data_IF_439260329339
#
_entry.id   IF_439260329339
#
_cell.length_a   1.000
_cell.length_b   1.000
_cell.length_c   1.000
_cell.angle_alpha   90.00
_cell.angle_beta   90.00
_cell.angle_gamma   90.00
#
_symmetry.space_group_name_H-M   'P 1'
#
loop_
_entity.id
_entity.type
_entity.pdbx_description
1 polymer ?
#
# COMPACT_ATOMS: atom_id res chain seq x y z
N UNK A 1 11.29 -7.88 -15.45
CA UNK A 1 10.73 -6.51 -14.79
C UNK A 1 12.30 -5.58 -13.62
N UNK A 2 12.67 -4.86 -14.08
CA UNK A 2 13.74 -4.12 -12.72
C UNK A 2 12.56 -4.15 -11.80
N UNK A 3 12.03 -4.10 -10.57
CA UNK A 3 11.57 -3.56 -9.65
C UNK A 3 11.94 -1.82 -9.45
N UNK A 4 11.14 -0.87 -9.73
CA UNK A 4 11.59 0.49 -9.46
C UNK A 4 11.84 0.20 -8.05
N UNK A 5 13.30 1.13 -7.76
CA UNK A 5 13.31 1.57 -6.44
C UNK A 5 12.47 2.01 -5.62
N UNK A 6 11.94 1.82 -4.66
CA UNK A 6 10.76 1.71 -3.35
C UNK A 6 10.98 3.17 -3.23
N UNK A 7 12.12 3.79 -3.51
CA UNK A 7 12.35 5.31 -2.87
C UNK A 7 12.85 5.92 -3.69
N UNK A 8 12.21 7.37 -4.07
CA UNK A 8 12.71 8.53 -5.26
C UNK A 8 13.45 9.34 -4.17
N UNK A 9 14.63 8.91 -3.65
CA UNK A 9 15.12 9.58 -2.49
C UNK A 9 16.55 10.19 -3.09
N UNK A 10 17.12 9.67 -3.64
CA UNK A 10 18.39 10.51 -4.12
C UNK A 10 18.70 11.72 -4.54
N UNK A 11 18.25 12.56 -5.02
CA UNK A 11 18.17 13.58 -5.47
C UNK A 11 17.89 14.41 -4.09
N UNK A 12 16.93 13.80 -3.46
CA UNK A 12 16.50 15.03 -1.95
C UNK A 12 17.66 15.05 -0.78
N UNK A 13 18.21 13.59 -0.56
CA UNK A 13 19.02 13.45 0.54
C UNK A 13 20.72 14.06 0.05
N UNK A 14 21.03 14.14 -1.61
CA UNK A 14 22.08 14.75 -1.66
C UNK A 14 22.25 16.24 -1.65
N UNK A 15 20.77 16.84 -1.74
CA UNK A 15 20.36 18.05 -1.21
C UNK A 15 20.86 18.31 0.46
N UNK A 16 19.94 17.33 1.14
CA UNK A 16 20.09 17.63 2.17
C UNK A 16 20.87 17.52 3.48
N UNK A 17 22.02 16.32 2.66
CA UNK A 17 23.15 16.41 3.70
C UNK A 17 24.10 17.46 3.28
N UNK A 18 24.28 18.13 2.07
CA UNK A 18 24.76 19.75 2.07
C UNK A 18 24.44 20.46 2.79
N UNK A 19 22.98 20.57 3.26
CA UNK A 19 22.67 21.45 3.83
C UNK A 19 23.04 21.13 5.82
N UNK A 20 23.10 19.45 5.65
CA UNK A 20 22.84 19.38 6.67
C UNK A 20 24.59 19.71 7.46
N UNK A 21 25.48 19.30 6.43
CA UNK A 21 27.37 19.84 6.48
C UNK A 21 27.04 21.23 7.04
N UNK A 22 26.70 21.79 6.14
CA UNK A 22 26.69 23.18 6.39
C UNK A 22 25.80 23.86 7.96
N UNK A 23 24.74 23.67 8.29
CA UNK A 23 24.38 23.53 9.44
C UNK A 23 25.10 22.90 10.28
N UNK A 24 26.01 21.88 10.58
CA UNK A 24 26.50 21.40 11.45
C UNK A 24 28.15 22.47 11.41
N UNK A 25 28.24 22.90 11.07
CA UNK A 25 29.49 23.80 10.52
C UNK A 25 29.05 25.36 11.81
N UNK A 26 27.65 25.58 11.15
CA UNK A 26 27.39 26.86 11.97
C UNK A 26 27.14 26.04 13.37
N UNK A 27 26.65 25.15 13.89
CA UNK A 27 26.71 25.04 15.01
C UNK A 27 27.87 24.63 15.97
N UNK A 28 28.90 24.26 15.12
CA UNK A 28 30.07 24.00 15.74
C UNK A 28 31.04 25.32 15.56
N UNK A 29 31.19 25.52 14.86
CA UNK A 29 32.02 26.79 14.83
C UNK A 29 31.77 28.57 14.91
N UNK A 30 32.17 29.06 16.40
CA UNK A 30 31.74 30.27 16.96
C UNK A 30 32.13 31.53 15.79
N UNK A 31 33.16 31.18 15.05
CA UNK A 31 33.30 32.44 14.28
C UNK A 31 33.88 31.64 13.29
N UNK A 32 32.97 32.01 11.96
CA UNK A 32 33.38 31.28 10.23
C UNK A 32 33.76 32.62 9.30
N UNK A 33 34.70 32.25 9.10
CA UNK A 33 35.66 33.16 8.17
C UNK A 33 35.61 32.56 7.01
N UNK A 34 34.99 32.96 6.10
CA UNK A 34 34.95 32.75 4.58
C UNK A 34 36.77 32.41 3.99
N UNK A 35 37.51 31.18 3.99
CA UNK A 35 38.55 31.38 3.63
C UNK A 35 38.74 29.76 2.92
N UNK A 36 39.77 29.49 1.87
CA UNK A 36 39.61 28.29 0.99
C UNK A 36 39.90 27.10 1.93
N UNK A 37 40.31 27.24 2.96
CA UNK A 37 40.48 26.05 4.14
C UNK A 37 38.96 25.47 4.26
N UNK A 38 38.05 26.81 4.67
CA UNK A 38 36.12 26.20 5.21
C UNK A 38 36.09 25.37 4.18
N UNK A 39 36.36 25.96 2.60
CA UNK A 39 35.35 25.39 1.42
C UNK A 39 36.03 23.58 1.24
N UNK A 40 37.17 23.48 1.35
CA UNK A 40 37.76 22.24 1.34
C UNK A 40 37.64 21.50 2.52
N UNK A 41 37.01 21.74 3.85
CA UNK A 41 36.86 21.14 4.92
C UNK A 41 34.82 20.93 4.66
N UNK A 42 34.29 21.61 4.53
CA UNK A 42 33.01 21.93 4.09
C UNK A 42 32.97 20.31 2.91
N UNK A 43 33.50 20.28 2.04
CA UNK A 43 33.70 19.53 0.50
C UNK A 43 33.91 18.32 1.37
N UNK A 44 34.63 18.22 2.30
CA UNK A 44 35.04 16.39 2.92
C UNK A 44 34.21 16.04 4.02
N UNK A 45 33.53 17.14 4.62
CA UNK A 45 32.32 16.85 5.32
C UNK A 45 31.43 16.10 4.55
N UNK A 46 30.80 16.94 3.35
CA UNK A 46 29.41 16.69 2.61
C UNK A 46 29.81 15.66 2.00
N UNK A 47 31.08 14.70 1.50
CA UNK A 47 30.92 13.85 0.89
C UNK A 47 31.11 12.58 2.25
N UNK A 48 31.81 13.12 3.53
CA UNK A 48 31.82 11.76 4.06
C UNK A 48 30.97 11.28 4.42
N UNK A 49 29.43 12.88 4.42
CA UNK A 49 28.04 12.51 5.04
C UNK A 49 27.29 11.56 3.80
N UNK A 50 27.83 12.00 2.48
CA UNK A 50 27.03 11.20 1.48
C UNK A 50 27.67 9.55 1.00
N UNK A 51 28.59 9.42 1.94
CA UNK A 51 29.16 8.20 2.12
C UNK A 51 28.51 7.16 3.53
N UNK A 52 28.26 8.12 4.23
CA UNK A 52 27.98 6.97 5.37
C UNK A 52 26.15 7.19 5.29
N UNK A 53 25.52 8.07 4.15
CA UNK A 53 24.45 7.81 3.91
C UNK A 53 24.13 6.91 3.26
N UNK A 54 24.90 6.80 1.91
CA UNK A 54 24.37 5.90 0.52
C UNK A 54 24.83 4.56 1.43
N UNK A 55 25.51 4.28 2.51
CA UNK A 55 25.50 3.02 3.54
C UNK A 55 24.33 2.28 3.83
N UNK A 56 23.98 3.57 5.13
CA UNK A 56 22.64 3.69 6.02
C UNK A 56 21.75 3.24 4.75
N UNK A 57 21.33 4.20 3.49
CA UNK A 57 20.29 3.79 2.87
C UNK A 57 20.62 2.00 2.05
N UNK A 58 21.95 1.37 2.02
CA UNK A 58 21.70 0.30 1.49
C UNK A 58 21.05 -0.42 2.28
N UNK A 59 21.64 -0.15 3.63
CA UNK A 59 21.13 -1.09 5.03
C UNK A 59 19.59 -1.62 4.72
N UNK A 60 18.97 -0.36 5.10
CA UNK A 60 17.49 0.27 4.93
C UNK A 60 16.55 -0.42 3.92
N UNK A 61 17.80 -0.57 2.32
CA UNK A 61 16.62 -1.20 1.63
C UNK A 61 16.99 -3.00 1.91
N UNK A 62 18.42 -3.49 2.34
CA UNK A 62 18.10 -4.31 2.33
C UNK A 62 17.16 -5.23 3.50
N UNK A 63 16.81 -4.36 4.40
CA UNK A 63 16.10 -4.77 5.58
C UNK A 63 15.07 -4.71 5.29
N UNK A 64 14.41 -4.05 4.62
CA UNK A 64 13.21 -3.74 3.43
C UNK A 64 12.85 -5.20 3.11
N UNK A 65 13.75 -5.83 2.24
CA UNK A 65 13.45 -7.46 1.56
C UNK A 65 13.96 -8.08 3.06
N UNK A 66 14.35 -8.18 3.72
CA UNK A 66 14.67 -9.35 5.14
C UNK A 66 13.29 -9.41 5.99
N UNK A 67 13.14 -8.34 6.24
CA UNK A 67 12.44 -7.94 7.60
C UNK A 67 11.65 -6.79 7.05
N UNK A 68 10.06 -6.97 6.34
CA UNK A 68 9.39 -5.96 6.35
C UNK A 68 8.73 -5.64 6.93
N UNK A 69 8.09 -4.32 7.29
CA UNK A 69 7.44 -3.70 8.35
C UNK A 69 6.56 -4.74 8.84
N UNK A 70 5.49 -5.25 8.10
CA UNK A 70 4.27 -6.79 8.27
C UNK A 70 3.87 -6.08 9.74
N UNK A 71 4.28 -8.12 10.14
CA UNK A 71 3.10 -7.99 11.41
C UNK A 71 4.01 -7.09 12.41
N UNK A 72 5.28 -7.21 12.61
CA UNK A 72 6.21 -6.33 13.69
C UNK A 72 6.98 -5.34 13.38
N UNK A 73 6.40 -3.95 13.26
CA UNK A 73 6.99 -2.81 13.37
C UNK A 73 7.73 -1.94 13.94
N UNK A 74 7.54 -2.16 14.76
CA UNK A 74 8.16 -1.29 16.23
C UNK A 74 9.44 -2.52 16.16
N UNK A 75 9.65 -3.89 16.05
CA UNK A 75 10.65 -4.39 16.53
C UNK A 75 11.76 -4.35 14.87
N UNK A 76 10.81 -3.38 13.60
CA UNK A 76 11.72 -3.24 12.44
C UNK A 76 12.16 -2.10 12.54
N UNK A 77 11.59 -1.06 13.30
CA UNK A 77 12.15 0.18 13.41
C UNK A 77 13.21 -0.02 14.17
N UNK A 78 12.88 -0.63 15.31
CA UNK A 78 14.15 -0.52 16.96
C UNK A 78 15.64 -1.13 16.01
N UNK A 79 15.45 -2.26 15.15
CA UNK A 79 16.66 -2.77 14.35
C UNK A 79 17.03 -1.95 13.52
N UNK A 80 16.20 -1.51 12.60
CA UNK A 80 16.69 -0.30 11.67
C UNK A 80 17.61 0.81 12.17
N UNK A 81 17.29 1.28 13.54
CA UNK A 81 17.32 2.53 14.12
C UNK A 81 19.03 2.21 14.56
N UNK A 82 18.78 1.30 15.32
CA UNK A 82 20.51 0.74 15.96
C UNK A 82 20.99 0.33 14.77
N UNK A 83 21.02 -0.30 13.65
CA UNK A 83 22.07 -0.96 12.86
C UNK A 83 22.59 0.19 11.89
N UNK A 84 21.53 0.93 10.94
CA UNK A 84 21.74 2.11 10.32
C UNK A 84 23.09 3.35 11.25
N UNK A 85 22.15 3.91 12.79
CA UNK A 85 23.12 4.66 13.00
C UNK A 85 24.01 4.28 13.61
N UNK A 86 24.78 2.86 14.16
CA UNK A 86 25.90 2.67 14.62
C UNK A 86 26.72 2.38 13.11
N UNK A 87 25.84 2.15 12.29
CA UNK A 87 26.97 1.83 10.42
C UNK A 87 26.92 3.49 10.45
N UNK A 88 26.30 4.09 10.26
CA UNK A 88 26.70 5.70 9.93
C UNK A 88 27.81 5.94 10.79
N UNK A 89 27.98 5.97 12.02
CA UNK A 89 28.51 6.56 12.72
C UNK A 89 29.82 6.49 12.74
N UNK A 90 30.13 4.97 12.77
CA UNK A 90 31.14 4.18 12.68
C UNK A 90 31.74 4.53 10.92
N UNK A 91 31.52 4.71 9.96
CA UNK A 91 31.38 5.17 8.72
C UNK A 91 31.90 6.61 8.88
N UNK A 92 31.66 7.78 9.84
CA UNK A 92 32.04 9.00 9.98
C UNK A 92 33.16 9.03 10.91
N UNK A 93 33.30 8.69 11.90
CA UNK A 93 34.45 8.63 12.84
C UNK A 93 35.47 7.68 12.02
N UNK A 94 35.39 6.52 11.22
CA UNK A 94 36.97 6.39 10.41
C UNK A 94 37.40 6.58 9.42
N UNK A 95 35.92 7.66 8.75
CA UNK A 95 36.92 8.88 7.85
C UNK A 95 37.85 9.97 8.54
N UNK A 96 36.60 10.36 9.39
CA UNK A 96 37.36 11.69 10.22
C UNK A 96 38.45 11.30 10.87
N UNK A 97 39.19 10.23 11.34
CA UNK A 97 40.08 9.72 11.87
C UNK A 97 41.46 9.80 11.01
N UNK A 98 40.72 8.80 9.75
CA UNK A 98 41.68 9.24 8.69
C UNK A 98 42.11 10.29 7.66
N UNK A 99 41.22 11.17 7.97
CA UNK A 99 41.31 12.64 7.47
C UNK A 99 42.17 13.36 8.69
N UNK A 100 42.19 13.49 10.04
CA UNK A 100 43.19 14.14 10.87
C UNK A 100 44.36 13.26 10.44
N UNK A 101 44.69 12.02 10.62
CA UNK A 101 46.27 11.67 10.77
C UNK A 101 46.51 11.90 9.37
N UNK A 102 45.81 12.02 8.13
CA UNK A 102 46.51 12.68 7.05
C UNK A 102 46.98 14.13 7.19
N UNK A 103 46.13 15.03 7.06
CA UNK A 103 46.16 16.68 7.68
C UNK A 103 46.59 16.92 9.34
N UNK A 104 46.55 16.32 9.91
CA UNK A 104 47.48 16.96 11.23
C UNK A 104 48.66 15.72 11.64
N UNK A 105 48.72 14.73 11.46
CA UNK A 105 49.69 13.94 12.05
C UNK A 105 49.64 13.07 13.54
N UNK A 106 47.82 13.43 14.13
CA UNK A 106 47.25 12.73 14.92
C UNK A 106 45.55 12.97 15.07
N UNK A 107 45.26 11.70 16.26
CA UNK A 107 43.71 11.50 16.25
C UNK A 107 42.66 12.97 16.11
N UNK A 108 41.33 12.62 16.14
CA UNK A 108 40.74 13.50 16.10
C UNK A 108 40.50 14.28 17.49
N UNK A 109 40.04 15.33 17.48
CA UNK A 109 40.10 16.09 19.02
C UNK A 109 39.00 15.17 19.86
N UNK A 110 39.24 15.46 21.39
CA UNK A 110 38.25 14.87 21.83
C UNK A 110 36.93 15.82 21.93
N UNK A 111 36.77 16.43 21.58
CA UNK A 111 35.36 17.69 21.46
C UNK A 111 34.75 17.01 20.01
N UNK A 112 35.08 16.63 18.93
CA UNK A 112 34.53 15.46 18.20
C UNK A 112 33.93 14.29 18.54
N UNK A 113 34.11 13.99 19.35
CA UNK A 113 33.57 12.45 20.44
C UNK A 113 32.90 12.85 20.97
N UNK A 114 32.64 13.62 21.50
CA UNK A 114 31.79 14.36 22.75
C UNK A 114 30.69 15.35 22.26
N UNK A 115 30.61 16.05 20.87
CA UNK A 115 29.31 16.65 20.36
C UNK A 115 29.52 16.94 18.94
N UNK A 116 30.39 16.54 18.01
CA UNK A 116 29.96 16.38 16.99
C UNK A 116 29.33 14.92 16.65
N UNK A 117 29.77 13.99 17.46
CA UNK A 117 28.72 12.56 17.67
C UNK A 117 27.73 12.33 17.73
N UNK A 118 27.43 13.26 18.90
CA UNK A 118 25.92 13.16 19.43
C UNK A 118 25.21 14.36 18.35
N UNK A 119 26.02 15.68 18.06
CA UNK A 119 24.83 16.19 16.87
C UNK A 119 24.85 15.19 15.28
N UNK A 120 25.76 14.23 14.98
CA UNK A 120 25.35 13.53 14.08
C UNK A 120 24.81 12.26 13.90
N UNK A 121 24.51 11.91 15.71
CA UNK A 121 23.49 10.96 15.98
C UNK A 121 22.24 11.14 15.86
N UNK A 122 21.58 12.63 16.06
CA UNK A 122 20.80 13.33 15.88
C UNK A 122 20.19 13.25 14.46
N UNK A 123 21.56 13.41 13.44
CA UNK A 123 20.64 13.82 12.14
C UNK A 123 20.65 11.75 11.63
N UNK A 124 21.39 11.05 12.17
CA UNK A 124 20.64 9.67 11.65
C UNK A 124 19.22 9.47 12.32
N UNK A 125 19.41 9.54 13.12
CA UNK A 125 17.31 9.50 13.77
C UNK A 125 16.12 9.98 12.77
N UNK A 126 16.85 11.77 12.39
CA UNK A 126 16.23 12.48 11.52
C UNK A 126 15.95 11.44 10.13
N UNK A 127 17.18 11.29 9.85
CA UNK A 127 17.30 10.32 8.44
C UNK A 127 16.40 9.13 8.62
N UNK A 128 16.90 8.30 9.54
CA UNK A 128 16.27 7.17 9.34
C UNK A 128 14.30 7.55 9.81
N UNK A 129 13.68 8.44 10.51
CA UNK A 129 12.64 8.98 10.92
C UNK A 129 11.96 9.87 9.10
N UNK A 130 12.55 9.99 8.32
CA UNK A 130 12.49 10.48 7.10
C UNK A 130 12.23 9.21 6.19
N UNK A 131 13.05 7.93 6.35
CA UNK A 131 12.73 6.68 5.58
C UNK A 131 11.66 6.22 6.45
N UNK A 132 11.10 5.83 7.52
CA UNK A 132 9.92 5.57 8.01
C UNK A 132 8.61 5.82 7.50
N UNK A 133 8.67 7.52 7.67
CA UNK A 133 7.70 8.31 7.03
C UNK A 133 7.29 8.62 5.41
N UNK A 134 8.69 8.11 4.88
CA UNK A 134 8.21 7.66 3.22
C UNK A 134 7.70 6.60 2.83
N UNK A 135 7.68 5.00 3.65
CA UNK A 135 7.28 4.00 4.18
C UNK A 135 5.90 3.60 4.03
N UNK A 136 5.68 4.41 5.18
CA UNK A 136 4.29 4.55 5.31
C UNK A 136 3.31 5.35 4.27
N UNK A 137 3.99 6.90 4.28
CA UNK A 137 3.31 7.49 3.44
C UNK A 137 3.01 6.75 2.09
N UNK A 138 4.17 5.93 1.18
CA UNK A 138 3.79 5.31 -0.02
C UNK A 138 2.79 4.18 0.30
N UNK A 139 2.22 3.26 1.46
CA UNK A 139 1.55 2.46 1.62
C UNK A 139 0.07 3.14 1.97
N UNK A 140 0.28 4.23 2.92
CA UNK A 140 -1.45 4.73 2.39
C UNK A 140 -1.95 5.51 1.42
N UNK A 141 -0.72 6.23 0.34
CA UNK A 141 -1.20 6.53 -0.87
C UNK A 141 -1.80 5.10 -1.84
N UNK A 142 -0.83 3.93 -1.64
CA UNK A 142 -1.33 3.01 -2.56
C UNK A 142 -2.67 2.35 -1.65
N UNK A 143 -3.09 2.37 -0.42
CA UNK A 143 -4.07 1.72 -0.03
C UNK A 143 -5.50 2.91 -0.71
N UNK A 144 -5.03 4.17 -0.43
CA UNK A 144 -6.34 4.58 -0.88
C UNK A 144 -6.53 4.81 -2.33
N UNK A 145 -5.73 4.76 -2.93
CA UNK A 145 -5.55 4.27 -4.26
C UNK A 145 -6.76 3.33 -4.82
N UNK A 146 -6.30 1.99 -4.08
CA UNK A 146 -7.29 0.60 -3.79
C UNK A 146 -8.20 1.36 -3.65
N UNK A 147 -8.54 1.97 -2.50
CA UNK A 147 -9.97 2.66 -2.15
C UNK A 147 -10.94 3.09 -3.17
N UNK A 148 -9.96 4.07 -3.47
CA UNK A 148 -10.92 4.85 -4.31
C UNK A 148 -11.18 4.21 -6.19
N UNK A 149 -10.23 3.29 -6.49
CA UNK A 149 -10.53 2.35 -7.16
C UNK A 149 -11.80 1.32 -7.11
N UNK A 150 -12.20 0.51 -5.62
CA UNK A 150 -12.67 0.45 -5.42
C UNK A 150 -14.09 0.70 -5.45
N UNK A 151 -14.45 2.54 -5.39
CA UNK A 151 -15.46 3.15 -4.79
C UNK A 151 -16.13 3.49 -6.60
N UNK A 152 -14.97 3.63 -7.36
CA UNK A 152 -15.62 3.80 -9.07
C UNK A 152 -15.86 2.49 -9.41
N UNK A 153 -15.44 1.43 -9.19
CA UNK A 153 -15.87 0.34 -9.48
C UNK A 153 -17.43 -0.07 -8.98
N UNK A 154 -17.58 0.47 -7.60
CA UNK A 154 -18.86 0.62 -6.97
C UNK A 154 -20.13 1.45 -7.19
N UNK A 155 -19.41 2.41 -7.63
CA UNK A 155 -20.11 3.28 -8.60
C UNK A 155 -20.73 3.48 -9.59
N UNK A 156 -19.54 2.33 -10.38
CA UNK A 156 -20.05 1.39 -12.10
C UNK A 156 -21.57 1.22 -11.75
N UNK A 157 -22.57 0.85 -12.76
CA UNK A 157 -23.85 0.32 -12.37
C UNK A 157 -23.72 -0.05 -13.66
N UNK A 158 -25.18 -0.94 -13.58
CA UNK A 158 -25.63 -1.48 -14.56
C UNK A 158 -26.80 -0.32 -15.36
N UNK A 159 -27.28 -0.14 -16.86
CA UNK A 159 -27.66 0.71 -17.60
C UNK A 159 -29.00 0.20 -17.62
N UNK A 160 -30.00 0.82 -17.25
CA UNK A 160 -31.81 0.01 -17.78
C UNK A 160 -32.32 1.36 -18.49
N UNK A 161 -33.39 0.64 -19.69
CA UNK A 161 -34.01 1.48 -19.83
C UNK A 161 -35.13 1.44 -19.26
N UNK A 162 -35.64 2.99 -19.21
CA UNK A 162 -36.97 2.87 -18.39
C UNK A 162 -38.10 4.05 -19.29
N UNK A 163 -38.53 3.59 -20.53
CA UNK A 163 -39.25 4.66 -21.32
C UNK A 163 -38.07 4.89 -22.37
N UNK A 164 -38.19 6.21 -22.48
CA UNK A 164 -37.02 6.74 -23.23
C UNK A 164 -35.67 7.24 -22.61
N UNK A 165 -35.44 7.07 -20.99
CA UNK A 165 -34.59 7.58 -20.45
C UNK A 165 -33.85 6.15 -20.02
N UNK A 166 -32.62 6.10 -19.71
CA UNK A 166 -31.59 5.55 -19.46
C UNK A 166 -31.21 5.85 -17.63
N UNK A 167 -31.51 4.80 -17.29
CA UNK A 167 -31.15 4.89 -15.76
C UNK A 167 -29.84 4.14 -15.60
N UNK A 168 -28.91 4.67 -14.76
CA UNK A 168 -27.72 3.76 -14.13
C UNK A 168 -28.33 3.21 -12.68
N UNK A 169 -28.48 1.91 -12.48
CA UNK A 169 -28.73 1.60 -11.40
C UNK A 169 -27.28 0.77 -10.65
N UNK A 170 -26.53 1.51 -9.46
CA UNK A 170 -25.49 1.25 -8.78
C UNK A 170 -25.15 -0.05 -8.95
N UNK A 171 -24.00 -0.80 -8.69
CA UNK A 171 -24.08 -2.44 -8.88
C UNK A 171 -23.79 -2.87 -7.31
N UNK A 172 -23.97 -1.91 -6.15
CA UNK A 172 -24.33 -2.48 -4.66
C UNK A 172 -25.71 -2.09 -4.44
N UNK A 173 -26.41 -2.12 -5.12
CA UNK A 173 -27.71 -1.43 -5.14
C UNK A 173 -28.43 -2.48 -5.80
N UNK A 174 -27.94 -3.40 -6.61
CA UNK A 174 -28.46 -4.34 -6.84
C UNK A 174 -28.50 -6.06 -6.02
N UNK A 175 -30.14 -6.22 -6.33
CA UNK A 175 -29.85 -7.60 -5.49
C UNK A 175 -29.38 -8.70 -6.29
N UNK A 176 -30.17 -8.74 -7.63
CA UNK A 176 -29.65 -9.47 -8.63
C UNK A 176 -30.21 -9.35 -9.51
N UNK A 177 -30.57 -10.36 -10.41
CA UNK A 177 -31.08 -10.76 -11.56
C UNK A 177 -31.31 -12.00 -11.98
N UNK A 178 -33.09 -12.18 -12.35
CA UNK A 178 -33.54 -13.39 -12.48
C UNK A 178 -34.55 -13.25 -13.43
N UNK A 179 -35.02 -14.72 -14.56
CA UNK A 179 -35.62 -14.24 -15.44
C UNK A 179 -37.37 -15.22 -14.46
N UNK A 180 -38.64 -14.53 -15.17
CA UNK A 180 -39.57 -14.55 -15.10
C UNK A 180 -40.69 -14.46 -15.82
N UNK A 181 -41.47 -15.68 -16.40
CA UNK A 181 -42.30 -15.27 -17.74
C UNK A 181 -41.65 -14.99 -18.74
N UNK A 182 -40.19 -15.19 -19.32
CA UNK A 182 -39.95 -14.91 -20.48
C UNK A 182 -38.99 -13.75 -20.63
N UNK A 183 -38.92 -12.82 -19.55
CA UNK A 183 -38.69 -11.80 -18.91
C UNK A 183 -37.03 -11.67 -18.19
N UNK A 184 -36.10 -11.14 -18.41
CA UNK A 184 -35.03 -10.79 -17.68
C UNK A 184 -35.73 -9.17 -16.56
N UNK A 185 -35.05 -9.78 -15.27
CA UNK A 185 -35.79 -9.01 -13.79
C UNK A 185 -34.32 -8.54 -13.76
N UNK A 186 -34.68 -6.89 -13.65
CA UNK A 186 -32.77 -6.83 -12.01
C UNK A 186 -34.01 -5.90 -11.25
N UNK A 187 -33.03 -6.82 -9.94
CA UNK A 187 -34.52 -6.28 -9.06
C UNK A 187 -33.13 -5.35 -7.56
N UNK A 188 -33.64 -4.66 -7.18
CA UNK A 188 -32.40 -3.64 -6.16
C UNK A 188 -32.77 -3.99 -4.81
N UNK A 189 -31.99 -3.69 -4.08
CA UNK A 189 -32.16 -3.85 -2.78
C UNK A 189 -33.36 -3.08 -1.66
N UNK A 190 -34.20 -2.32 -2.74
CA UNK A 190 -35.49 -1.44 -2.29
C UNK A 190 -36.46 -2.48 -2.91
N UNK A 191 -36.18 -3.65 -3.50
CA UNK A 191 -37.31 -4.66 -4.07
C UNK A 191 -37.92 -3.93 -5.71
N UNK A 192 -37.46 -2.72 -5.75
CA UNK A 192 -37.28 -2.55 -7.14
C UNK A 192 -37.28 -2.89 -8.15
N UNK A 193 -38.17 -3.43 -9.15
CA UNK A 193 -38.15 -4.08 -10.63
C UNK A 193 -37.72 -3.12 -11.46
N UNK A 194 -36.70 -3.84 -12.21
CA UNK A 194 -36.05 -3.32 -13.36
C UNK A 194 -36.06 -4.10 -14.86
N UNK A 195 -36.81 -4.05 -15.93
CA UNK A 195 -36.43 -5.09 -16.77
C UNK A 195 -35.66 -4.54 -18.21
N UNK A 196 -34.41 -5.12 -17.95
CA UNK A 196 -33.67 -5.02 -18.56
C UNK A 196 -33.84 -6.05 -20.05
N UNK A 197 -33.91 -5.27 -21.25
CA UNK A 197 -33.93 -5.80 -22.88
C UNK A 197 -32.53 -6.82 -23.20
N UNK A 198 -32.13 -7.30 -21.99
CA UNK A 198 -31.02 -8.35 -22.41
C UNK A 198 -30.99 -9.89 -22.09
N UNK A 199 -30.72 -11.00 -22.38
CA UNK A 199 -30.60 -11.95 -21.93
C UNK A 199 -29.44 -11.81 -20.21
N UNK A 200 -29.74 -13.03 -19.32
CA UNK A 200 -28.61 -13.16 -18.23
C UNK A 200 -27.73 -13.48 -19.04
N UNK A 201 -27.10 -14.49 -19.56
CA UNK A 201 -26.26 -14.45 -20.36
C UNK A 201 -25.57 -13.52 -21.09
N UNK A 202 -26.32 -12.65 -21.40
CA UNK A 202 -25.14 -11.18 -21.92
C UNK A 202 -24.76 -10.13 -20.51
N UNK A 203 -25.73 -10.24 -19.82
CA UNK A 203 -25.95 -9.39 -18.66
C UNK A 203 -24.29 -10.13 -17.19
N UNK A 204 -24.66 -11.24 -17.19
CA UNK A 204 -23.60 -11.74 -16.52
C UNK A 204 -21.97 -11.44 -16.75
N UNK A 205 -21.66 -11.15 -18.32
CA UNK A 205 -20.83 -10.65 -19.29
C UNK A 205 -20.34 -8.98 -18.87
N UNK A 206 -21.03 -8.47 -18.03
CA UNK A 206 -21.18 -6.92 -17.66
C UNK A 206 -21.50 -7.02 -16.04
N UNK A 207 -21.20 -7.45 -15.76
CA UNK A 207 -21.01 -7.67 -14.26
C UNK A 207 -19.72 -8.11 -13.71
N UNK A 208 -19.17 -7.34 -12.76
CA UNK A 208 -18.46 -7.57 -11.77
C UNK A 208 -18.28 -9.68 -11.01
N UNK A 209 -17.49 -10.15 -11.48
CA UNK A 209 -17.72 -11.66 -11.27
C UNK A 209 -16.99 -11.57 -9.66
N UNK A 210 -16.48 -10.71 -9.22
CA UNK A 210 -16.02 -10.90 -7.42
C UNK A 210 -17.70 -10.26 -7.22
N UNK A 211 -18.54 -9.73 -6.88
CA UNK A 211 -20.01 -9.22 -6.45
C UNK A 211 -21.16 -9.88 -6.77
N UNK A 212 -21.19 -10.44 -7.68
CA UNK A 212 -22.01 -11.30 -8.52
C UNK A 212 -21.84 -12.56 -9.24
N UNK A 213 -22.74 -13.53 -8.53
CA UNK A 213 -22.52 -15.01 -9.00
C UNK A 213 -23.85 -15.75 -9.80
N UNK A 214 -23.71 -16.39 -10.75
CA UNK A 214 -24.77 -17.00 -11.75
C UNK A 214 -24.82 -18.78 -11.17
N UNK A 215 -26.12 -18.54 -10.51
CA UNK A 215 -26.44 -19.63 -9.26
C UNK A 215 -26.73 -20.35 -10.45
N UNK A 216 -27.57 -20.68 -11.32
CA UNK A 216 -28.26 -21.61 -12.27
C UNK A 216 -28.88 -20.61 -13.74
N UNK A 217 -29.22 -21.17 -14.68
CA UNK A 217 -30.42 -20.41 -15.70
C UNK A 217 -30.97 -19.17 -15.61
N UNK A 218 -31.67 -19.50 -14.31
CA UNK A 218 -32.44 -18.56 -13.93
C UNK A 218 -32.47 -17.08 -12.98
N UNK A 219 -31.01 -17.54 -12.12
CA UNK A 219 -30.58 -16.19 -11.34
C UNK A 219 -29.18 -16.27 -11.21
N UNK A 220 -29.03 -14.35 -11.08
CA UNK A 220 -27.44 -13.99 -11.01
C UNK A 220 -27.83 -12.94 -9.77
N UNK A 221 -27.05 -13.78 -8.54
CA UNK A 221 -27.19 -12.79 -7.59
C UNK A 221 -26.14 -12.23 -6.72
N UNK A 222 -26.18 -10.62 -6.24
CA UNK A 222 -25.33 -10.05 -5.75
C UNK A 222 -24.74 -10.53 -4.54
N UNK A 223 -23.52 -10.82 -3.85
CA UNK A 223 -22.80 -11.60 -3.00
C UNK A 223 -23.89 -11.30 -1.02
N UNK A 224 -24.10 -9.61 -1.31
CA UNK A 224 -24.47 -9.43 -0.06
C UNK A 224 -26.56 -9.94 -0.17
N UNK A 225 -26.80 -10.05 -1.20
CA UNK A 225 -28.31 -10.85 -1.36
C UNK A 225 -28.19 -12.22 -0.40
N UNK A 226 -26.95 -13.01 -0.30
CA UNK A 226 -26.70 -13.70 -0.17
C UNK A 226 -26.27 -14.26 1.82
N UNK A 227 -27.36 -14.91 2.80
CA UNK A 227 -26.63 -15.14 4.28
C UNK A 227 -26.44 -15.81 4.67
N UNK A 228 -26.58 -17.26 3.45
CA UNK A 228 -25.75 -18.18 3.62
C UNK A 228 -26.14 -19.77 2.60
N UNK A 229 -25.63 -20.70 2.64
CA UNK A 229 -25.95 -21.83 1.48
C UNK A 229 -25.62 -23.08 2.69
N UNK A 230 -26.50 -23.95 2.28
CA UNK A 230 -26.67 -25.44 2.88
C UNK A 230 -26.38 -25.98 1.85
N UNK A 231 -25.56 -27.52 2.14
CA UNK A 231 -25.92 -28.90 1.12
C UNK A 231 -27.33 -29.51 0.62
N UNK A 232 -27.58 -29.46 -0.38
CA UNK A 232 -28.84 -30.33 -0.58
C UNK A 232 -28.51 -31.45 -1.07
N UNK A 233 -29.84 -32.63 -0.80
CA UNK A 233 -29.63 -34.31 -1.15
C UNK A 233 -28.75 -33.63 -3.20
N UNK A 234 -28.40 -35.01 -3.14
CA UNK A 234 -27.56 -35.31 -4.69
C UNK A 234 -26.49 -34.21 -4.92
N UNK A 235 -25.77 -33.52 -3.87
CA UNK A 235 -24.38 -32.73 -3.64
C UNK A 235 -24.53 -31.84 -4.28
N UNK A 236 -26.19 -31.11 -4.45
CA UNK A 236 -26.68 -29.62 -4.78
C UNK A 236 -26.26 -28.86 -3.50
N UNK A 237 -26.37 -27.49 -4.07
CA UNK A 237 -26.34 -26.70 -2.98
C UNK A 237 -27.54 -25.02 -3.36
N UNK A 238 -28.64 -25.29 -2.12
CA UNK A 238 -29.43 -24.41 -1.68
C UNK A 238 -28.66 -23.30 -0.93
N UNK A 239 -28.77 -22.01 -1.81
CA UNK A 239 -28.29 -20.88 -1.47
C UNK A 239 -29.37 -20.43 -0.83
N UNK A 240 -29.20 -19.89 0.72
CA UNK A 240 -30.57 -18.96 1.21
C UNK A 240 -30.20 -17.35 1.18
N UNK A 241 -31.30 -16.71 0.64
CA UNK A 241 -31.27 -15.19 0.24
C UNK A 241 -31.56 -14.28 1.24
N UNK A 242 -31.23 -13.05 1.22
CA UNK A 242 -31.94 -12.22 2.76
C UNK A 242 -33.38 -11.96 1.93
N UNK A 243 -33.84 -11.88 2.77
CA UNK A 243 -35.80 -12.07 2.45
C UNK A 243 -36.10 -10.47 1.70
N UNK A 244 -36.26 -10.92 0.52
CA UNK A 244 -36.54 -9.86 -0.44
C UNK A 244 -37.70 -10.24 -1.35
N UNK A 245 -38.62 -9.28 -1.19
CA UNK A 245 -39.87 -9.70 -1.85
C UNK A 245 -39.51 -10.40 -3.22
N UNK A 246 -40.40 -11.12 -3.46
CA UNK A 246 -40.63 -11.83 -4.86
C UNK A 246 -39.18 -12.98 -5.40
N UNK A 247 -38.26 -12.93 -4.48
CA UNK A 247 -37.36 -14.18 -4.60
C UNK A 247 -37.57 -15.27 -3.78
N UNK A 248 -37.07 -16.79 -4.23
CA UNK A 248 -37.89 -17.73 -3.15
C UNK A 248 -36.61 -18.04 -1.94
N UNK A 249 -36.96 -17.84 -1.11
CA UNK A 249 -35.94 -18.06 0.20
C UNK A 249 -35.09 -18.39 -0.02
N UNK A 250 -35.03 -19.71 -1.03
CA UNK A 250 -33.44 -20.44 -1.00
C UNK A 250 -34.05 -20.57 -2.78
N UNK A 251 -32.39 -20.66 -3.49
CA UNK A 251 -32.23 -21.07 -4.86
C UNK A 251 -31.23 -22.14 -5.03
N UNK A 252 -31.34 -22.93 -5.75
CA UNK A 252 -30.30 -24.29 -6.12
C UNK A 252 -29.17 -23.49 -7.15
N UNK A 253 -28.23 -23.75 -6.28
CA UNK A 253 -26.95 -23.69 -7.73
C UNK A 253 -26.96 -24.95 -8.27
N UNK A 254 -26.70 -24.80 -9.90
CA UNK A 254 -26.48 -25.82 -10.68
C UNK A 254 -24.97 -26.43 -10.32
N UNK A 255 -25.31 -28.09 -9.94
CA UNK A 255 -24.10 -28.98 -10.05
C UNK A 255 -22.89 -29.11 -10.41
N UNK A 256 -22.98 -28.41 -11.34
CA UNK A 256 -21.13 -28.06 -12.39
C UNK A 256 -21.23 -26.47 -11.84
N UNK A 257 -21.51 -25.81 -11.10
CA UNK A 257 -21.10 -24.43 -10.69
C UNK A 257 -20.79 -24.82 -8.86
N UNK A 258 -21.47 -25.63 -8.34
CA UNK A 258 -21.15 -26.09 -6.63
C UNK A 258 -20.20 -25.39 -6.26
N UNK A 259 -19.03 -26.11 -7.00
CA UNK A 259 -17.60 -26.08 -6.31
C UNK A 259 -17.22 -24.46 -6.37
N UNK A 260 -17.24 -23.63 -8.09
CA UNK A 260 -17.02 -22.36 -8.31
C UNK A 260 -17.55 -21.31 -7.13
N UNK A 261 -19.02 -21.44 -6.96
CA UNK A 261 -19.61 -20.90 -5.78
C UNK A 261 -18.69 -21.01 -4.53
N UNK A 262 -18.70 -22.12 -3.87
CA UNK A 262 -17.80 -22.45 -2.98
C UNK A 262 -16.53 -21.29 -2.73
N UNK A 263 -16.29 -21.88 -3.64
CA UNK A 263 -14.71 -20.44 -4.03
C UNK A 263 -15.03 -19.09 -3.73
N UNK A 264 -15.95 -18.65 -4.81
CA UNK A 264 -16.31 -17.14 -4.88
C UNK A 264 -16.69 -16.93 -3.24
N UNK A 265 -18.02 -17.87 -2.46
CA UNK A 265 -18.82 -17.06 -1.30
C UNK A 265 -17.99 -17.31 -0.18
N UNK A 266 -16.45 -18.14 -0.25
CA UNK A 266 -15.60 -18.43 1.02
C UNK A 266 -14.85 -16.70 1.14
N UNK A 267 -14.93 -16.35 2.68
CA UNK A 267 -14.02 -15.23 2.72
C UNK A 267 -12.68 -14.99 2.11
N UNK A 268 -12.27 -14.21 1.41
CA UNK A 268 -10.81 -13.77 0.99
C UNK A 268 -10.06 -13.48 2.65
N UNK A 269 -9.86 -14.81 2.76
CA UNK A 269 -8.28 -14.96 3.77
C UNK A 269 -7.43 -13.94 3.08
N UNK A 270 -7.31 -12.54 3.16
CA UNK A 270 -6.19 -11.72 2.55
C UNK A 270 -4.88 -12.36 2.99
N UNK A 271 -4.04 -12.93 2.92
CA UNK A 271 -2.84 -13.12 2.87
C UNK A 271 -1.73 -12.35 2.65
#
# INVERSE_FOLDING_TARGET
>A
MQARPKYNDVKFFLIAIAFISAFNYYLTWNHIKLNWFLVLTYIIDTVQGWLAWWAVRSIIIYLDKKIPYGDQPLKRIFIQLVITTITGLLIIILLTELESLIARGHTAPLSFYLFDIFIICIWFFVINGIYIGMHYYSEWKESEHQRQEEKKVRAAGFTVKLGKQNLLVPFDEISGFYTEDGYTILLNNQNKKFFPDRSLDKIEKQLPGEWFFRLNRQYILHRNAITGFKRSNDGKIDVTIKGLENFPEAVQVSRTKAVAFKKWFQPRVES
#
